data_IF_678523463807
#
_entry.id   IF_678523463807
#
_cell.length_a   1.000
_cell.length_b   1.000
_cell.length_c   1.000
_cell.angle_alpha   90.00
_cell.angle_beta   90.00
_cell.angle_gamma   90.00
#
_symmetry.space_group_name_H-M   'P 1'
#
loop_
_entity.id
_entity.type
_entity.pdbx_description
1 polymer ?
#
# COMPACT_ATOMS: atom_id res chain seq x y z
N UNK A 1 -20.82 0.98 2.87
CA UNK A 1 -20.56 1.66 2.18
C UNK A 1 -19.69 2.20 1.88
N UNK A 2 -19.91 2.66 0.02
CA UNK A 2 -19.16 2.33 -0.75
C UNK A 2 -18.69 4.57 -0.92
N UNK A 3 -16.95 4.40 -0.40
CA UNK A 3 -16.49 5.92 -0.26
C UNK A 3 -16.85 6.15 -1.67
N UNK A 4 -17.64 7.87 -2.29
CA UNK A 4 -17.89 7.99 -3.88
C UNK A 4 -16.65 8.35 -4.48
N UNK A 5 -16.18 7.73 -5.22
CA UNK A 5 -14.94 7.83 -6.18
C UNK A 5 -14.80 8.87 -7.19
N UNK A 6 -13.82 9.76 -6.84
CA UNK A 6 -14.26 10.60 -8.28
C UNK A 6 -14.24 10.28 -9.38
N UNK A 7 -15.01 10.85 -10.10
CA UNK A 7 -15.18 10.15 -11.76
C UNK A 7 -14.27 10.12 -12.59
N UNK A 8 -13.29 10.58 -12.41
CA UNK A 8 -11.64 10.31 -13.04
C UNK A 8 -11.25 9.49 -12.72
N UNK A 9 -11.86 8.26 -11.34
CA UNK A 9 -10.59 7.59 -10.91
C UNK A 9 -10.86 5.90 -12.01
N UNK A 10 -10.38 6.07 -12.84
CA UNK A 10 -10.71 5.19 -14.37
C UNK A 10 -9.30 4.34 -13.93
N UNK A 11 -8.77 3.88 -13.13
CA UNK A 11 -7.71 2.54 -12.81
C UNK A 11 -7.48 2.53 -11.74
N UNK A 12 -7.22 1.73 -10.61
CA UNK A 12 -6.42 1.07 -9.81
C UNK A 12 -5.20 0.49 -8.99
N UNK A 13 -4.62 1.07 -8.46
CA UNK A 13 -3.07 0.36 -8.24
C UNK A 13 -3.32 -0.37 -7.34
N UNK A 14 -2.69 -1.62 -7.38
CA UNK A 14 -3.14 -3.11 -6.65
C UNK A 14 -1.13 -3.06 -6.45
N UNK A 15 -0.94 -4.34 -5.30
CA UNK A 15 0.22 -4.66 -4.92
C UNK A 15 -0.09 -4.06 -3.39
N UNK A 16 -0.82 -3.17 -2.72
CA UNK A 16 -0.67 -2.44 -1.68
C UNK A 16 -1.22 -3.70 -0.55
N UNK A 17 -0.56 -3.73 0.70
CA UNK A 17 -0.07 -4.98 1.43
C UNK A 17 -0.35 -3.71 3.03
N UNK A 18 -0.80 -4.33 4.04
CA UNK A 18 -0.64 -3.87 5.33
C UNK A 18 0.40 -4.36 6.08
N UNK A 19 1.08 -3.40 6.66
CA UNK A 19 2.08 -3.34 7.56
C UNK A 19 1.80 -4.32 8.77
N UNK A 20 2.13 -5.84 9.60
CA UNK A 20 1.80 -6.33 11.02
C UNK A 20 2.39 -5.43 11.80
N UNK A 21 3.45 -4.53 11.66
CA UNK A 21 4.39 -4.12 12.47
C UNK A 21 4.29 -2.48 12.53
N UNK A 22 3.71 -1.68 11.33
CA UNK A 22 3.81 -0.43 11.60
C UNK A 22 2.62 0.21 11.33
N UNK A 23 1.48 -0.95 11.13
CA UNK A 23 -0.09 -0.90 10.83
C UNK A 23 -0.70 0.52 9.67
N UNK A 24 0.76 0.63 8.73
CA UNK A 24 0.34 1.15 7.50
C UNK A 24 0.28 0.24 5.91
N UNK A 25 -0.71 0.98 5.34
CA UNK A 25 -0.29 0.30 4.31
C UNK A 25 1.04 0.85 3.40
N UNK A 26 1.77 -0.25 2.78
CA UNK A 26 2.97 0.09 1.91
C UNK A 26 2.78 -0.55 0.86
N UNK A 27 3.05 -0.17 -0.54
CA UNK A 27 3.38 -0.34 -1.91
C UNK A 27 4.20 -1.22 -2.12
N UNK A 28 3.79 -2.49 -2.30
CA UNK A 28 4.70 -4.00 -2.46
C UNK A 28 4.81 -4.27 -3.98
N UNK A 29 5.49 -3.59 -4.85
CA UNK A 29 5.30 -3.30 -6.18
C UNK A 29 6.82 -3.09 -6.35
N UNK A 30 7.86 -2.79 -5.23
CA UNK A 30 9.63 -2.35 -5.52
C UNK A 30 10.20 -3.44 -5.07
N UNK A 31 11.18 -4.43 -5.43
CA UNK A 31 11.81 -5.18 -4.95
C UNK A 31 12.34 -4.45 -3.68
N UNK A 32 12.79 -3.44 -3.05
CA UNK A 32 13.33 -3.08 -1.89
C UNK A 32 12.41 -2.38 -1.20
N UNK A 33 10.99 -2.30 -1.01
CA UNK A 33 9.75 -1.89 -0.62
C UNK A 33 9.47 -1.33 0.42
N UNK A 34 11.02 0.01 0.68
CA UNK A 34 10.69 1.05 1.30
C UNK A 34 11.13 0.51 2.99
N UNK A 35 11.65 1.28 4.14
CA UNK A 35 11.74 1.12 5.50
C UNK A 35 10.66 1.45 5.75
N UNK A 36 10.61 0.10 6.77
CA UNK A 36 9.26 0.35 7.87
C UNK A 36 10.03 1.52 8.54
N UNK A 37 8.89 2.33 9.58
CA UNK A 37 9.30 2.97 10.21
C UNK A 37 8.98 2.54 11.67
N UNK A 38 8.34 1.34 11.88
CA UNK A 38 8.13 0.66 13.14
C UNK A 38 9.70 0.25 13.46
N UNK A 39 10.25 0.53 14.84
CA UNK A 39 11.30 0.08 15.32
C UNK A 39 11.27 -1.40 15.97
N UNK A 40 9.66 -1.89 15.67
CA UNK A 40 9.30 -3.41 16.04
C UNK A 40 9.88 -4.25 14.58
N UNK A 41 10.16 -3.97 14.01
CA UNK A 41 10.19 -4.61 12.68
C UNK A 41 11.95 -5.12 12.76
N UNK A 42 12.24 -6.48 12.84
CA UNK A 42 13.11 -7.56 13.01
C UNK A 42 14.11 -6.81 11.95
N UNK A 43 13.83 -6.35 10.79
CA UNK A 43 14.92 -6.35 10.17
C UNK A 43 14.99 -5.12 9.29
N UNK A 44 13.90 -4.02 9.89
CA UNK A 44 13.30 -2.52 9.35
C UNK A 44 12.96 -2.54 7.86
N UNK A 45 12.25 -3.55 7.65
CA UNK A 45 11.52 -3.75 6.44
C UNK A 45 10.04 -3.75 6.79
N UNK A 46 8.96 -3.83 5.29
CA UNK A 46 7.75 -3.99 5.67
C UNK A 46 7.29 -5.61 5.59
N UNK A 47 6.65 -5.76 7.14
CA UNK A 47 6.09 -7.24 6.34
C UNK A 47 4.86 -7.07 6.51
N UNK A 48 3.89 -8.15 5.83
CA UNK A 48 2.16 -8.36 5.69
C UNK A 48 2.01 -9.99 5.54
N UNK A 49 2.69 -10.25 6.25
CA UNK A 49 1.90 -11.89 6.19
C UNK A 49 1.12 -11.72 6.73
N UNK A 50 -0.08 -12.67 6.07
CA UNK A 50 -1.53 -12.60 6.38
C UNK A 50 -2.11 -11.55 5.27
N UNK A 51 -1.84 -10.05 5.29
CA UNK A 51 -2.50 -9.17 4.54
C UNK A 51 -2.66 -9.59 3.50
N UNK A 52 -4.25 -8.95 3.26
CA UNK A 52 -5.21 -9.09 1.65
C UNK A 52 -4.11 -8.13 0.55
N UNK A 53 -4.17 -8.70 -0.36
CA UNK A 53 -4.11 -6.97 -1.66
C UNK A 53 -5.06 -6.26 -1.37
N UNK A 54 -4.62 -5.05 -1.55
CA UNK A 54 -5.54 -3.60 -1.43
C UNK A 54 -5.44 -3.12 -2.18
N UNK A 55 -6.78 -2.40 -3.04
CA UNK A 55 -6.82 -1.76 -4.32
C UNK A 55 -6.96 -0.28 -4.18
N UNK A 56 -5.96 0.24 -4.31
CA UNK A 56 -6.20 1.77 -4.01
C UNK A 56 -6.63 2.57 -5.28
N UNK A 57 -7.82 3.55 -5.51
CA UNK A 57 -8.40 4.04 -6.23
C UNK A 57 -7.05 4.95 -7.30
N UNK A 58 -6.16 4.98 -8.32
CA UNK A 58 -5.43 5.53 -8.93
C UNK A 58 -5.95 6.49 -10.03
N UNK A 59 -4.93 7.87 -9.96
CA UNK A 59 -5.46 8.59 -11.52
C UNK A 59 -4.54 8.78 -11.46
N UNK A 60 -4.06 8.06 -13.41
CA UNK A 60 -2.93 8.21 -13.68
C UNK A 60 -2.30 9.47 -14.73
N UNK A 61 -3.33 10.36 -14.27
CA UNK A 61 -2.86 11.67 -14.92
C UNK A 61 -1.87 12.44 -13.41
N UNK A 62 -1.92 11.42 -12.56
CA UNK A 62 -1.00 12.70 -11.35
C UNK A 62 -0.10 11.73 -10.92
N UNK A 63 0.47 11.13 -12.13
CA UNK A 63 1.87 10.15 -11.66
C UNK A 63 2.97 10.75 -10.85
N UNK A 64 3.47 10.41 -9.95
CA UNK A 64 4.55 10.89 -8.57
C UNK A 64 5.54 10.46 -9.19
#
# INVERSE_FOLDING_TARGET
MAIPLPNDVTTFQDNWRFCNHCYSLWWNGRPDNGACPSGNSPDGQHHGQGSWNFYLPANPSESI
#
